data_IF_099037299723
#
_entry.id   IF_099037299723
#
_cell.length_a   1.000
_cell.length_b   1.000
_cell.length_c   1.000
_cell.angle_alpha   90.00
_cell.angle_beta   90.00
_cell.angle_gamma   90.00
#
_symmetry.space_group_name_H-M   'P 1'
#
loop_
_entity.id
_entity.type
_entity.pdbx_description
1 polymer ?
#
# COMPACT_ATOMS: atom_id res chain seq x y z
N UNK A 1 67.00 19.08 10.54
CA UNK A 1 65.78 20.28 10.73
C UNK A 1 64.89 19.84 10.60
N UNK A 2 63.46 19.51 11.03
CA UNK A 2 62.62 18.94 11.75
C UNK A 2 61.85 18.98 10.99
N UNK A 3 60.88 18.67 10.26
CA UNK A 3 59.16 19.06 10.22
C UNK A 3 58.54 17.93 10.23
N UNK A 4 57.68 17.84 11.51
CA UNK A 4 56.66 16.69 11.69
C UNK A 4 55.52 16.60 11.06
N UNK A 5 55.12 15.28 10.71
CA UNK A 5 53.56 14.88 10.05
C UNK A 5 52.80 14.63 11.39
N UNK A 6 51.14 15.79 11.42
CA UNK A 6 50.78 15.76 12.01
C UNK A 6 49.77 14.87 11.52
N UNK A 7 49.47 13.34 11.68
CA UNK A 7 48.38 12.89 11.37
C UNK A 7 47.12 12.82 11.64
N UNK A 8 46.82 13.63 10.88
CA UNK A 8 45.02 13.83 11.08
C UNK A 8 44.12 12.17 11.49
N UNK A 9 44.16 12.11 12.38
CA UNK A 9 43.06 11.18 12.97
C UNK A 9 42.17 11.58 12.25
N UNK A 10 40.81 11.52 11.33
CA UNK A 10 39.69 11.17 11.07
C UNK A 10 38.18 10.69 11.71
N UNK A 11 38.30 11.16 12.57
CA UNK A 11 37.35 10.24 14.09
C UNK A 11 36.22 10.06 12.71
N UNK A 12 35.62 8.87 12.43
CA UNK A 12 34.65 8.51 11.56
C UNK A 12 33.75 8.69 13.02
N UNK A 13 32.76 9.44 13.05
CA UNK A 13 31.59 9.10 14.13
C UNK A 13 30.85 8.23 12.91
N UNK A 14 30.30 7.11 13.56
CA UNK A 14 29.27 5.96 12.67
C UNK A 14 28.22 7.01 13.89
N UNK A 15 27.32 7.39 12.98
CA UNK A 15 25.98 7.90 13.25
C UNK A 15 25.37 6.52 12.89
N UNK A 16 25.45 5.43 13.93
CA UNK A 16 24.26 4.70 13.83
C UNK A 16 23.09 5.46 14.56
N UNK A 17 22.60 5.64 13.35
CA UNK A 17 20.85 6.15 13.36
C UNK A 17 20.01 5.06 13.65
N UNK A 18 19.93 4.93 15.57
CA UNK A 18 19.33 4.01 16.04
C UNK A 18 17.66 4.55 15.49
N UNK A 19 17.18 3.40 14.33
CA UNK A 19 15.61 4.00 14.21
C UNK A 19 14.79 3.94 15.40
N UNK A 20 14.29 4.90 15.54
CA UNK A 20 13.30 5.29 16.51
C UNK A 20 11.68 3.93 16.30
N UNK A 21 12.22 3.16 17.17
CA UNK A 21 10.74 2.70 16.72
C UNK A 21 9.60 3.09 17.81
N UNK A 22 8.40 3.20 16.90
CA UNK A 22 7.72 3.71 17.54
C UNK A 22 6.57 3.11 18.67
N UNK A 23 6.20 3.22 20.23
CA UNK A 23 5.20 2.43 20.95
C UNK A 23 4.00 2.40 20.19
N UNK A 24 2.94 1.66 20.52
CA UNK A 24 2.28 1.70 19.83
C UNK A 24 0.64 2.66 20.03
N UNK A 25 1.19 3.57 20.91
CA UNK A 25 0.24 5.07 21.18
C UNK A 25 0.52 5.57 19.99
N UNK A 26 1.88 5.71 19.51
CA UNK A 26 2.75 6.67 18.74
C UNK A 26 2.26 6.27 17.19
N UNK A 27 2.01 4.89 16.86
CA UNK A 27 1.63 4.03 16.09
C UNK A 27 -0.07 4.42 15.74
N UNK A 28 -0.68 4.10 16.58
CA UNK A 28 -2.26 4.86 16.79
C UNK A 28 -2.21 6.28 16.29
N UNK A 29 -1.33 7.39 16.99
CA UNK A 29 -2.16 8.95 16.76
C UNK A 29 -1.17 9.03 15.02
N UNK A 30 -0.11 8.39 14.49
CA UNK A 30 0.32 8.48 13.51
C UNK A 30 -0.90 8.11 12.25
N UNK A 31 -1.29 6.85 12.62
CA UNK A 31 -2.95 6.51 11.68
C UNK A 31 -3.70 7.28 11.98
N UNK A 32 -4.38 7.79 12.86
CA UNK A 32 -5.35 8.53 13.28
C UNK A 32 -5.32 9.79 12.08
N UNK A 33 -4.16 10.44 12.75
CA UNK A 33 -3.75 11.49 12.01
C UNK A 33 -3.92 11.41 10.48
N UNK A 34 -3.86 10.23 9.82
CA UNK A 34 -3.74 10.04 8.16
C UNK A 34 -4.94 9.89 7.79
N UNK A 35 -6.25 9.06 8.65
CA UNK A 35 -7.10 9.02 8.52
C UNK A 35 -8.32 10.04 8.76
N UNK A 36 -7.30 10.95 9.69
CA UNK A 36 -8.32 12.03 10.04
C UNK A 36 -8.63 13.27 8.98
N UNK A 37 -7.44 13.02 7.83
CA UNK A 37 -7.03 13.58 7.64
C UNK A 37 -7.99 13.39 6.17
N UNK A 38 -8.18 12.31 5.53
CA UNK A 38 -9.03 11.99 4.50
C UNK A 38 -10.52 12.14 5.02
N UNK A 39 -10.79 11.45 6.51
CA UNK A 39 -12.15 11.82 6.71
C UNK A 39 -12.48 13.27 6.44
N UNK A 40 -11.48 14.33 7.00
CA UNK A 40 -12.05 15.99 6.42
C UNK A 40 -12.20 16.45 5.17
N UNK A 41 -11.07 15.51 4.27
CA UNK A 41 -10.98 16.16 3.00
C UNK A 41 -12.23 15.08 2.32
N UNK A 42 -13.19 14.54 2.66
CA UNK A 42 -14.00 13.39 2.06
C UNK A 42 -14.88 13.47 0.50
N UNK A 43 -15.30 14.53 0.65
CA UNK A 43 -16.26 15.02 -0.74
C UNK A 43 -15.23 15.74 -1.60
N UNK A 44 -14.07 16.28 -1.06
CA UNK A 44 -13.14 16.56 -2.30
C UNK A 44 -12.25 15.64 -3.22
N UNK A 45 -12.05 15.20 -2.03
CA UNK A 45 -10.94 13.13 -2.52
C UNK A 45 -11.87 12.71 -3.32
N UNK A 46 -13.47 12.28 -3.03
CA UNK A 46 -14.03 11.48 -3.91
C UNK A 46 -14.56 12.42 -5.12
N UNK A 47 -14.31 13.47 -5.27
CA UNK A 47 -14.38 14.23 -7.23
C UNK A 47 -13.26 14.12 -7.83
N UNK A 48 -11.94 14.41 -6.76
CA UNK A 48 -10.96 14.96 -7.55
C UNK A 48 -10.51 13.10 -7.79
N UNK A 49 -10.38 11.82 -7.45
CA UNK A 49 -10.30 10.92 -7.89
C UNK A 49 -11.11 10.18 -8.02
N UNK A 50 -12.33 10.47 -8.73
CA UNK A 50 -13.82 10.02 -9.41
C UNK A 50 -12.92 9.26 -11.24
N UNK A 51 -12.06 10.33 -11.68
CA UNK A 51 -11.98 10.06 -13.52
C UNK A 51 -10.66 9.48 -13.71
N UNK A 52 -9.71 8.95 -12.36
CA UNK A 52 -8.62 8.61 -12.33
C UNK A 52 -8.50 7.49 -13.11
N UNK A 53 -8.27 6.81 -14.24
CA UNK A 53 -7.98 6.51 -14.85
C UNK A 53 -6.69 5.30 -14.30
N UNK A 54 -7.23 4.07 -13.66
CA UNK A 54 -6.34 2.82 -13.81
C UNK A 54 -6.89 1.50 -13.95
N UNK A 55 -7.23 1.45 -15.26
CA UNK A 55 -7.90 0.43 -15.95
C UNK A 55 -6.11 -0.26 -15.93
N UNK A 56 -5.28 0.27 -16.04
CA UNK A 56 -3.65 -0.78 -16.42
C UNK A 56 -3.88 -1.67 -14.88
N UNK A 57 -4.22 -0.79 -13.86
CA UNK A 57 -3.87 -1.55 -12.49
C UNK A 57 -4.74 -3.17 -12.40
N UNK A 58 -6.49 -2.70 -12.66
CA UNK A 58 -7.18 -3.14 -12.80
C UNK A 58 -6.94 -4.92 -13.61
N UNK A 59 -6.46 -4.58 -14.70
CA UNK A 59 -5.73 -5.62 -15.40
C UNK A 59 -4.42 -6.36 -15.05
N UNK A 60 -3.81 -5.35 -14.28
CA UNK A 60 -2.46 -6.02 -13.82
C UNK A 60 -3.45 -6.83 -12.47
N UNK A 61 -4.25 -6.93 -11.80
CA UNK A 61 -4.80 -7.55 -11.27
C UNK A 61 -5.30 -9.04 -11.97
N UNK A 62 -6.32 -8.51 -12.31
CA UNK A 62 -7.25 -9.71 -12.90
C UNK A 62 -6.44 -10.42 -14.01
N UNK A 63 -5.44 -10.06 -14.82
CA UNK A 63 -4.86 -11.08 -15.85
C UNK A 63 -3.91 -11.94 -14.87
N UNK A 64 -3.34 -11.60 -13.94
CA UNK A 64 -2.85 -12.53 -13.04
C UNK A 64 -3.25 -13.25 -12.19
N UNK A 65 -4.72 -13.45 -11.38
CA UNK A 65 -5.55 -14.68 -10.89
C UNK A 65 -5.63 -15.70 -11.68
N UNK A 66 -5.11 -16.96 -11.39
CA UNK A 66 -5.27 -17.91 -11.69
C UNK A 66 -6.24 -18.96 -11.51
N UNK A 67 -7.20 -18.28 -10.61
CA UNK A 67 -8.68 -19.35 -9.94
C UNK A 67 -9.93 -19.18 -11.39
N UNK A 68 -11.06 -19.72 -10.91
CA UNK A 68 -12.22 -19.64 -11.85
C UNK A 68 -12.98 -18.36 -11.19
N UNK A 69 -13.60 -17.55 -12.32
CA UNK A 69 -14.42 -16.03 -11.71
C UNK A 69 -16.16 -16.99 -11.38
N UNK A 70 -16.38 -16.41 -10.59
CA UNK A 70 -16.12 -14.91 -9.82
C UNK A 70 -15.09 -14.71 -8.84
N UNK A 71 -14.30 -13.48 -8.90
CA UNK A 71 -13.33 -13.64 -7.97
C UNK A 71 -13.74 -13.37 -6.76
N UNK A 72 -13.29 -13.59 -5.70
CA UNK A 72 -13.21 -12.66 -4.35
C UNK A 72 -12.22 -12.07 -3.95
N UNK A 73 -12.32 -10.57 -4.54
CA UNK A 73 -10.92 -9.29 -4.29
C UNK A 73 -11.23 -8.85 -2.97
N UNK A 74 -10.18 -8.27 -1.91
CA UNK A 74 -10.24 -7.08 -1.18
C UNK A 74 -9.57 -6.04 -2.02
N UNK A 75 -10.37 -5.16 -1.73
CA UNK A 75 -9.90 -3.56 -1.92
C UNK A 75 -9.36 -2.70 -0.89
N UNK A 76 -7.89 -3.11 -0.65
CA UNK A 76 -7.54 -2.81 0.64
C UNK A 76 -7.17 -0.84 0.60
N UNK A 77 -7.82 -0.34 1.45
CA UNK A 77 -8.00 1.35 1.50
C UNK A 77 -8.50 1.52 0.17
N UNK A 78 -9.58 0.86 0.01
CA UNK A 78 -11.29 1.06 -0.60
C UNK A 78 -11.79 2.83 -0.89
N UNK A 79 -11.02 3.36 -0.17
CA UNK A 79 -11.71 4.83 -0.12
C UNK A 79 -13.23 5.03 -0.51
N UNK A 80 -14.00 5.95 -0.90
CA UNK A 80 -15.31 5.60 -1.35
C UNK A 80 -15.57 4.65 -1.62
N UNK A 81 -15.21 3.95 -2.61
CA UNK A 81 -15.40 2.71 -3.11
C UNK A 81 -15.50 2.92 -4.83
N UNK A 82 -14.69 3.50 -5.60
CA UNK A 82 -14.56 3.47 -7.20
C UNK A 82 -14.01 2.35 -7.25
N UNK A 83 -13.04 1.60 -6.53
CA UNK A 83 -12.28 0.44 -7.31
C UNK A 83 -13.53 -0.92 -6.82
N UNK A 84 -14.72 -0.87 -5.95
CA UNK A 84 -15.18 -1.45 -5.55
C UNK A 84 -16.79 -1.78 -6.41
N UNK A 85 -16.56 -0.36 -6.87
CA UNK A 85 -17.84 -0.83 -8.07
C UNK A 85 -17.63 -1.34 -9.24
N UNK A 86 -15.92 -1.05 -9.81
CA UNK A 86 -15.68 -1.40 -10.87
C UNK A 86 -15.60 -3.12 -10.48
N UNK A 87 -14.50 -3.24 -9.67
CA UNK A 87 -14.94 -5.09 -9.80
C UNK A 87 -16.41 -5.25 -9.66
N UNK A 88 -17.46 -4.96 -9.38
CA UNK A 88 -18.48 -5.40 -8.73
C UNK A 88 -19.13 -5.49 -10.25
N UNK A 89 -19.03 -4.54 -11.19
CA UNK A 89 -19.59 -4.60 -12.40
C UNK A 89 -19.40 -5.47 -13.04
N UNK A 90 -17.90 -5.86 -13.20
CA UNK A 90 -17.51 -6.95 -13.91
C UNK A 90 -18.18 -8.45 -13.59
N UNK A 91 -19.06 -8.64 -12.22
CA UNK A 91 -19.31 -9.90 -11.73
C UNK A 91 -18.84 -10.39 -10.68
N UNK A 92 -17.21 -9.53 -10.43
CA UNK A 92 -16.83 -10.41 -9.44
C UNK A 92 -17.24 -9.87 -7.67
N UNK A 93 -16.72 -10.28 -6.44
CA UNK A 93 -17.61 -10.24 -5.27
C UNK A 93 -16.00 -10.05 -4.45
N UNK A 94 -15.96 -7.99 -4.74
CA UNK A 94 -15.86 -7.31 -3.79
C UNK A 94 -15.91 -6.90 -2.71
N UNK A 95 -14.86 -6.84 -1.89
CA UNK A 95 -14.77 -6.64 -0.04
C UNK A 95 -13.62 -5.45 0.27
N UNK A 96 -14.35 -4.67 0.73
CA UNK A 96 -13.32 -3.32 1.39
C UNK A 96 -12.88 -3.20 2.32
N UNK A 97 -11.80 -2.55 2.57
CA UNK A 97 -11.26 -2.60 4.03
C UNK A 97 -10.79 -1.12 4.29
N UNK A 98 -11.47 -0.17 4.92
CA UNK A 98 -11.22 0.76 5.12
C UNK A 98 -11.40 1.98 6.75
N UNK A 99 -10.09 2.99 6.46
CA UNK A 99 -9.80 3.52 8.06
C UNK A 99 -11.13 4.68 8.32
N UNK A 100 -10.85 4.98 7.13
CA UNK A 100 -12.03 6.37 7.41
C UNK A 100 -13.85 5.50 7.14
N UNK A 101 -14.30 6.07 8.41
CA UNK A 101 -15.37 5.65 8.99
C UNK A 101 -16.94 6.11 7.73
N UNK A 102 -16.25 7.58 7.56
CA UNK A 102 -17.12 8.37 6.13
C UNK A 102 -17.01 7.80 5.13
N UNK A 103 -15.76 7.03 4.63
CA UNK A 103 -15.57 6.82 3.29
C UNK A 103 -16.29 4.83 3.55
N UNK A 104 -16.19 4.56 4.24
CA UNK A 104 -16.55 2.90 4.52
C UNK A 104 -18.72 3.33 4.30
N UNK A 105 -18.94 4.12 5.22
CA UNK A 105 -20.33 4.41 4.71
C UNK A 105 -20.36 5.24 3.27
N UNK A 106 -19.86 5.89 2.72
CA UNK A 106 -20.32 6.39 1.26
C UNK A 106 -19.87 4.75 0.37
N UNK A 107 -18.84 4.07 0.98
CA UNK A 107 -18.49 2.85 -0.06
C UNK A 107 -19.66 1.55 0.06
N UNK A 108 -20.23 1.46 1.33
CA UNK A 108 -21.31 0.85 1.28
C UNK A 108 -22.43 1.46 0.36
N UNK A 109 -22.94 2.66 0.73
CA UNK A 109 -24.40 3.29 0.30
C UNK A 109 -23.93 2.85 -1.45
N UNK A 110 -22.97 3.66 -1.67
CA UNK A 110 -22.67 3.64 -3.62
C UNK A 110 -22.56 2.10 -4.11
N UNK A 111 -22.13 1.51 -3.32
CA UNK A 111 -21.88 -0.07 -4.16
C UNK A 111 -22.66 -1.35 -3.63
N UNK A 112 -23.04 -1.23 -2.65
CA UNK A 112 -23.51 -1.92 -1.76
C UNK A 112 -22.66 -3.54 -1.38
N UNK A 113 -21.41 -3.14 -1.56
CA UNK A 113 -20.52 -4.27 -1.35
C UNK A 113 -20.23 -4.08 0.13
N UNK A 114 -19.88 -5.12 0.80
CA UNK A 114 -19.27 -5.51 2.35
C UNK A 114 -17.93 -4.69 2.62
N UNK A 115 -18.01 -3.51 3.21
CA UNK A 115 -17.04 -2.79 3.38
C UNK A 115 -16.54 -2.56 5.27
N UNK A 116 -15.03 -2.93 5.79
CA UNK A 116 -15.24 -3.21 6.87
C UNK A 116 -14.20 -2.05 7.75
N UNK A 117 -14.30 -1.45 8.68
CA UNK A 117 -13.63 0.06 8.89
C UNK A 117 -12.55 -0.75 9.42
N UNK A 118 -11.15 -0.96 9.17
CA UNK A 118 -10.26 -1.04 10.04
C UNK A 118 -9.34 -0.63 9.44
N UNK A 119 -8.02 -0.37 10.16
CA UNK A 119 -6.84 0.16 9.50
C UNK A 119 -5.74 -0.50 9.56
N UNK A 120 -4.77 0.10 9.04
CA UNK A 120 -3.30 -0.94 8.80
C UNK A 120 -2.99 -1.90 9.58
N UNK A 121 -2.65 -0.95 10.86
CA UNK A 121 -2.13 -1.42 12.18
C UNK A 121 -2.54 -2.85 12.77
N UNK A 122 -4.10 -2.58 12.71
CA UNK A 122 -5.24 -3.60 13.39
C UNK A 122 -5.92 -4.21 12.54
N UNK A 123 -5.61 -4.41 11.83
CA UNK A 123 -5.64 -5.42 10.69
C UNK A 123 -6.26 -6.28 11.52
N UNK A 124 -7.39 -7.82 10.91
CA UNK A 124 -7.66 -9.45 11.02
C UNK A 124 -8.59 -9.78 9.82
N UNK A 125 -8.10 -10.02 9.26
CA UNK A 125 -8.35 -10.53 8.03
C UNK A 125 -8.70 -11.98 7.68
N UNK A 126 -9.83 -12.43 7.49
CA UNK A 126 -9.98 -14.12 7.29
C UNK A 126 -8.83 -14.54 5.99
N UNK A 127 -8.10 -15.95 6.86
CA UNK A 127 -7.41 -16.68 6.06
C UNK A 127 -8.03 -17.66 4.96
N UNK A 128 -6.91 -17.53 3.61
CA UNK A 128 -7.47 -18.19 2.92
C UNK A 128 -8.59 -18.04 2.05
N UNK A 129 -9.13 -16.68 2.06
CA UNK A 129 -10.33 -15.88 1.53
C UNK A 129 -10.38 -15.18 0.21
N UNK A 130 -9.27 -14.82 0.08
CA UNK A 130 -8.99 -13.81 -1.28
C UNK A 130 -8.24 -14.59 -2.45
N UNK A 131 -9.07 -14.46 -3.48
CA UNK A 131 -8.65 -14.26 -5.00
C UNK A 131 -7.44 -13.88 -5.50
N UNK A 132 -7.77 -12.28 -5.13
CA UNK A 132 -7.24 -11.15 -5.01
C UNK A 132 -7.24 -10.17 -4.15
N UNK A 133 -6.15 -9.58 -3.89
CA UNK A 133 -5.48 -8.04 -3.44
C UNK A 133 -5.29 -7.24 -4.00
N UNK A 134 -6.34 -5.90 -3.85
CA UNK A 134 -5.64 -4.42 -4.55
C UNK A 134 -5.64 -3.39 -3.69
N UNK A 135 -4.48 -2.94 -3.72
CA UNK A 135 -3.78 -2.23 -2.65
C UNK A 135 -3.34 -1.04 -3.43
N UNK A 136 -4.34 -0.05 -4.27
CA UNK A 136 -3.98 1.25 -5.16
C UNK A 136 -3.71 2.17 -4.25
N UNK A 137 -2.76 2.50 -3.79
CA UNK A 137 -2.80 3.94 -3.58
C UNK A 137 -2.41 4.28 -2.23
N UNK A 138 -2.58 2.69 -1.33
CA UNK A 138 -3.37 2.62 0.20
C UNK A 138 -2.10 2.09 1.05
N UNK A 139 -1.29 0.81 0.61
CA UNK A 139 -0.35 0.64 1.56
C UNK A 139 0.70 1.57 2.27
N UNK A 140 1.08 2.47 1.11
CA UNK A 140 2.46 3.39 1.52
C UNK A 140 2.15 3.82 3.26
N UNK A 141 0.79 3.78 3.26
CA UNK A 141 0.14 4.64 4.63
C UNK A 141 0.40 3.78 5.53
N UNK A 142 1.40 2.48 5.31
CA UNK A 142 1.61 1.81 7.11
C UNK A 142 2.74 2.51 7.27
N UNK A 143 2.69 2.34 8.26
CA UNK A 143 4.29 2.78 9.29
C UNK A 143 5.13 1.63 9.14
N UNK A 144 6.47 2.26 8.74
CA UNK A 144 7.46 0.95 7.97
C UNK A 144 7.73 0.19 9.27
N UNK A 145 7.76 0.35 10.21
CA UNK A 145 7.86 -0.81 11.06
C UNK A 145 6.76 -1.99 11.13
N UNK A 146 5.65 -1.47 10.63
CA UNK A 146 4.39 -2.59 10.56
C UNK A 146 4.72 -3.41 9.45
N UNK A 147 4.97 -2.48 8.27
CA UNK A 147 4.69 -3.56 7.14
C UNK A 147 5.01 -4.99 6.76
N UNK A 148 5.87 -5.30 7.35
CA UNK A 148 6.26 -6.71 7.24
C UNK A 148 5.38 -7.46 8.21
N UNK A 149 4.29 -6.66 9.07
CA UNK A 149 3.06 -7.99 10.09
C UNK A 149 2.13 -7.69 8.78
N UNK A 150 1.97 -6.80 8.67
CA UNK A 150 0.58 -6.33 7.48
C UNK A 150 0.77 -7.09 6.18
N UNK A 151 2.19 -7.44 5.76
CA UNK A 151 2.18 -7.89 4.28
C UNK A 151 1.89 -9.45 4.17
N UNK A 152 2.55 -9.91 5.80
CA UNK A 152 2.17 -11.19 5.79
C UNK A 152 0.96 -11.61 6.23
N UNK A 153 0.16 -11.12 6.71
CA UNK A 153 -1.60 -10.86 7.43
C UNK A 153 -2.10 -10.55 6.11
N UNK A 154 -2.22 -9.77 4.65
CA UNK A 154 -2.12 -9.60 3.45
C UNK A 154 -1.74 -11.28 2.87
N UNK A 155 -0.92 -11.52 2.75
CA UNK A 155 -0.25 -13.08 2.36
C UNK A 155 -1.30 -14.05 2.98
N UNK A 156 -1.22 -14.39 4.63
CA UNK A 156 -2.26 -14.94 4.90
C UNK A 156 -3.97 -15.12 4.59
N UNK A 157 -4.35 -14.08 4.34
CA UNK A 157 -5.99 -14.01 3.71
C UNK A 157 -5.77 -14.41 2.42
N UNK A 158 -5.20 -14.54 1.31
CA UNK A 158 -5.09 -14.59 0.28
C UNK A 158 -5.26 -16.22 0.29
N UNK A 159 -5.75 -16.73 -0.82
CA UNK A 159 -5.91 -18.35 -1.05
C UNK A 159 -4.53 -18.64 -1.85
N UNK A 160 -4.39 -20.07 -1.84
CA UNK A 160 -3.25 -20.74 -2.46
C UNK A 160 -2.96 -19.96 -4.03
N UNK A 161 -1.42 -19.62 -4.47
CA UNK A 161 -1.43 -18.91 -5.64
C UNK A 161 -2.09 -17.30 -6.06
N UNK A 162 -2.77 -16.99 -4.33
CA UNK A 162 -3.38 -15.83 -4.69
C UNK A 162 -2.74 -14.59 -5.24
N UNK A 163 -3.41 -13.44 -5.75
CA UNK A 163 -2.62 -12.58 -6.17
C UNK A 163 -2.61 -10.90 -5.32
N UNK A 164 -1.54 -10.54 -4.96
CA UNK A 164 -1.61 -8.99 -4.38
C UNK A 164 -1.17 -7.82 -5.45
N UNK A 165 -1.77 -7.07 -5.94
CA UNK A 165 -1.60 -5.83 -6.54
C UNK A 165 -1.09 -4.99 -5.57
N UNK A 166 -0.12 -4.25 -5.79
CA UNK A 166 -0.15 -2.87 -5.40
C UNK A 166 0.53 -1.54 -5.94
N UNK A 167 0.01 -0.24 -5.88
CA UNK A 167 0.53 0.81 -6.60
C UNK A 167 0.63 2.04 -5.17
N UNK A 168 2.25 2.03 -5.06
CA UNK A 168 2.66 3.15 -4.19
C UNK A 168 3.60 4.13 -5.12
N UNK A 169 3.02 5.95 -4.15
CA UNK A 169 4.38 6.67 -4.70
C UNK A 169 5.57 6.15 -4.96
N UNK A 170 6.67 6.24 -5.48
CA UNK A 170 8.24 6.01 -5.97
C UNK A 170 8.76 6.89 -5.16
N UNK A 171 9.88 6.48 -4.76
CA UNK A 171 10.47 7.47 -3.73
C UNK A 171 11.95 6.91 -3.57
N UNK A 172 12.81 7.42 -2.37
CA UNK A 172 13.52 6.73 -2.22
C UNK A 172 14.17 6.14 -0.66
N UNK A 173 13.00 5.34 -0.27
CA UNK A 173 13.01 5.47 1.07
C UNK A 173 12.71 6.07 2.54
N UNK A 174 11.94 7.14 1.99
CA UNK A 174 11.87 7.99 2.87
C UNK A 174 10.67 8.29 3.16
N UNK A 175 10.29 8.06 4.84
CA UNK A 175 8.82 8.36 5.53
C UNK A 175 8.93 9.47 6.23
N UNK A 176 7.25 9.52 6.49
CA UNK A 176 7.10 10.79 6.83
C UNK A 176 5.77 11.35 6.70
N UNK A 177 5.57 12.58 7.10
CA UNK A 177 4.39 13.33 6.61
C UNK A 177 4.34 14.46 5.85
N UNK A 178 3.55 14.29 5.26
CA UNK A 178 3.08 14.97 4.19
C UNK A 178 1.65 16.01 4.08
N UNK A 179 1.61 17.19 4.59
CA UNK A 179 0.39 17.35 5.77
C UNK A 179 0.83 16.94 6.26
N UNK A 180 -0.82 16.10 6.79
CA UNK A 180 -1.36 15.42 7.80
C UNK A 180 -1.52 14.02 7.13
N UNK A 181 -0.91 13.52 6.04
CA UNK A 181 -0.96 12.25 5.78
C UNK A 181 0.79 11.91 5.65
N UNK A 182 0.80 10.39 6.90
CA UNK A 182 1.88 9.95 6.63
C UNK A 182 2.16 9.00 5.48
N UNK A 183 3.51 8.86 5.03
CA UNK A 183 3.82 7.99 4.44
C UNK A 183 4.98 7.31 4.05
N UNK A 184 5.18 6.22 4.03
CA UNK A 184 6.77 5.48 3.07
C UNK A 184 6.64 5.53 2.17
N UNK A 185 7.83 6.12 1.17
CA UNK A 185 8.09 5.95 -0.12
C UNK A 185 9.36 5.27 -0.50
N UNK A 186 8.88 4.22 -1.18
CA UNK A 186 9.66 2.88 -1.50
C UNK A 186 10.32 3.69 -2.46
N UNK A 187 11.16 2.47 -2.57
CA UNK A 187 12.16 2.55 -3.94
C UNK A 187 11.75 1.08 -4.25
N UNK A 188 12.13 0.37 -5.89
CA UNK A 188 11.75 -0.55 -6.30
C UNK A 188 12.62 -1.57 -5.08
N UNK A 189 13.77 -1.63 -5.41
CA UNK A 189 14.21 -2.56 -4.25
C UNK A 189 14.24 -3.07 -2.86
N UNK A 190 13.76 -1.93 -2.30
CA UNK A 190 13.63 -2.30 -0.48
C UNK A 190 11.72 -2.58 -0.78
N UNK A 191 11.22 -2.45 -2.00
CA UNK A 191 9.70 -2.93 -2.11
C UNK A 191 9.85 -4.34 -2.37
N UNK A 192 10.37 -4.60 -3.43
CA UNK A 192 10.75 -5.78 -3.63
C UNK A 192 11.40 -6.98 -2.20
N UNK A 193 12.12 -6.46 -1.70
CA UNK A 193 13.18 -7.40 -0.69
C UNK A 193 11.28 -7.42 0.09
N UNK A 194 10.72 -6.71 0.63
CA UNK A 194 9.58 -6.74 1.74
C UNK A 194 8.71 -7.63 1.14
N UNK A 195 7.96 -8.04 -0.25
CA UNK A 195 7.60 -8.71 -0.81
C UNK A 195 7.96 -10.19 -0.43
N UNK A 196 9.48 -10.43 -1.15
CA UNK A 196 10.09 -11.53 -1.18
C UNK A 196 9.73 -11.68 0.56
N UNK A 197 10.62 -11.19 1.41
CA UNK A 197 10.69 -11.50 2.83
C UNK A 197 9.29 -11.83 3.51
N UNK A 198 8.28 -11.42 2.96
CA UNK A 198 6.39 -11.76 3.21
C UNK A 198 6.43 -12.96 2.49
N UNK A 199 6.81 -13.95 1.44
CA UNK A 199 6.01 -15.34 1.42
C UNK A 199 5.64 -14.89 0.27
N UNK A 200 5.92 -13.85 -0.59
CA UNK A 200 5.33 -13.72 -2.57
C UNK A 200 6.84 -13.98 -2.83
N UNK A 201 6.28 -14.19 -4.54
CA UNK A 201 6.92 -13.93 -5.85
C UNK A 201 6.44 -13.21 -6.78
N UNK A 202 7.35 -12.29 -7.29
CA UNK A 202 7.14 -11.57 -8.35
C UNK A 202 6.50 -12.10 -9.74
N UNK A 203 5.26 -11.56 -10.01
CA UNK A 203 5.00 -11.75 -11.21
C UNK A 203 5.65 -10.29 -12.55
N UNK A 204 5.49 -9.30 -11.97
CA UNK A 204 5.93 -8.07 -12.94
C UNK A 204 5.44 -6.81 -11.63
N UNK A 205 6.37 -5.90 -12.43
CA UNK A 205 6.31 -4.55 -11.90
C UNK A 205 6.28 -3.47 -12.91
N UNK A 206 6.23 -2.12 -13.09
CA UNK A 206 6.32 -1.32 -13.78
C UNK A 206 5.94 0.21 -13.42
N UNK A 207 6.44 1.49 -13.94
CA UNK A 207 6.35 2.45 -13.04
C UNK A 207 5.16 3.17 -13.78
N UNK A 208 4.47 4.03 -13.76
CA UNK A 208 3.63 5.15 -13.93
C UNK A 208 3.52 6.28 -14.21
N UNK A 209 2.93 7.17 -15.17
CA UNK A 209 2.38 6.97 -16.17
C UNK A 209 2.91 6.48 -17.28
N UNK A 210 2.60 5.95 -18.04
CA UNK A 210 3.54 5.69 -19.48
C UNK A 210 3.62 6.88 -20.23
N UNK A 211 4.41 7.03 -21.11
CA UNK A 211 4.39 8.20 -21.93
C UNK A 211 5.37 9.48 -22.26
N UNK A 212 6.07 8.99 -20.61
CA UNK A 212 7.15 9.51 -19.91
C UNK A 212 8.19 8.99 -19.45
N UNK A 213 9.66 10.13 -19.68
CA UNK A 213 10.52 9.11 -19.17
C UNK A 213 10.50 7.92 -18.13
N UNK A 214 11.57 6.92 -18.07
CA UNK A 214 10.38 6.05 -16.48
C UNK A 214 11.24 7.07 -15.15
N UNK A 215 12.44 7.06 -14.92
CA UNK A 215 12.52 8.10 -13.95
C UNK A 215 11.92 9.38 -13.59
N UNK A 216 11.03 9.46 -14.33
CA UNK A 216 10.27 10.48 -13.82
C UNK A 216 8.57 9.84 -13.52
N UNK A 217 8.27 8.95 -13.76
CA UNK A 217 7.22 8.35 -13.49
C UNK A 217 6.84 7.61 -11.65
N UNK A 218 5.93 9.03 -11.25
CA UNK A 218 6.21 9.27 -9.85
C UNK A 218 4.76 7.62 -9.05
N UNK A 219 4.76 7.03 -9.57
CA UNK A 219 3.92 5.41 -9.17
C UNK A 219 4.73 4.24 -9.59
N UNK A 220 4.69 3.73 -8.50
CA UNK A 220 5.64 1.73 -8.79
C UNK A 220 4.24 1.19 -8.31
N UNK A 221 3.94 0.37 -9.74
CA UNK A 221 2.82 -0.31 -9.67
C UNK A 221 3.33 -2.29 -9.71
N UNK A 222 3.05 -3.08 -8.71
CA UNK A 222 3.60 -4.16 -8.61
C UNK A 222 2.62 -5.27 -8.65
N UNK A 223 2.88 -6.57 -8.86
CA UNK A 223 1.66 -7.55 -9.21
C UNK A 223 2.86 -8.84 -8.27
N UNK A 224 2.53 -9.68 -7.51
CA UNK A 224 3.10 -10.54 -6.50
C UNK A 224 1.76 -11.78 -6.44
N UNK A 225 2.36 -12.93 -6.59
CA UNK A 225 1.27 -14.26 -5.92
C UNK A 225 2.31 -14.89 -4.88
N UNK A 226 1.18 -15.40 -4.40
CA UNK A 226 1.53 -15.65 -2.49
C UNK A 226 2.29 -17.13 -3.44
N UNK A 227 3.54 -17.28 -2.57
CA UNK A 227 4.21 -18.73 -2.59
C UNK A 227 3.23 -19.74 -2.03
#
# INVERSE_FOLDING_TARGET
>A
RLVGSEMCIRDRVDTEQTELVLNLDQLKDLTRRTIGHYEFNAESYRTGTADHDVSQNYDALLDSIESKKPFKILDLGCGPGRDLKYFKSLGHIPVGVEGSETFVEIARKSTGCDVFNMDFINLDLPQMEYDGIFANASIFHTPRQEINRVMRELNDSLKKRGVLFCSNPRGDNQEGFSGERYGFYYDWNTWKEICLNTGFEEIRHFFRPDGIPEEERPWLASVWRKI
#
